data_IF_538587081457
#
_entry.id   IF_538587081457
#
_cell.length_a   1.000
_cell.length_b   1.000
_cell.length_c   1.000
_cell.angle_alpha   90.00
_cell.angle_beta   90.00
_cell.angle_gamma   90.00
#
_symmetry.space_group_name_H-M   'P 1'
#
loop_
_entity.id
_entity.type
_entity.pdbx_description
1 polymer ?
#
# COMPACT_ATOMS: atom_id res chain seq x y z
N UNK A 1 -22.68 2.62 -1.37
CA UNK A 1 -21.00 2.45 -1.29
C UNK A 1 -20.34 0.98 -0.89
N UNK A 2 -19.12 0.67 -2.09
CA UNK A 2 -18.84 -0.30 -1.89
C UNK A 2 -17.95 -0.31 -0.50
N UNK A 3 -17.85 0.29 0.51
CA UNK A 3 -17.04 0.09 1.27
C UNK A 3 -17.61 0.82 2.74
N UNK A 4 -18.91 0.63 2.60
CA UNK A 4 -19.77 1.19 3.59
C UNK A 4 -19.97 0.58 5.11
N UNK A 5 -19.11 1.33 6.13
CA UNK A 5 -19.49 0.97 7.31
C UNK A 5 -17.97 0.06 7.32
N UNK A 6 -17.10 -0.40 6.29
CA UNK A 6 -15.41 -0.85 6.96
C UNK A 6 -14.77 -0.22 7.48
N UNK A 7 -13.97 -0.32 8.54
CA UNK A 7 -12.42 0.69 8.98
C UNK A 7 -11.21 -0.11 8.33
N UNK A 8 -10.41 0.55 7.81
CA UNK A 8 -9.48 0.52 6.65
C UNK A 8 -8.45 1.35 7.65
N UNK A 9 -7.01 0.61 7.85
CA UNK A 9 -5.58 1.12 8.24
C UNK A 9 -4.81 0.81 6.74
N UNK A 10 -4.16 2.46 6.31
CA UNK A 10 -3.24 2.80 4.57
C UNK A 10 -2.54 2.91 5.33
N UNK A 11 -1.29 2.79 5.68
CA UNK A 11 0.55 2.79 5.51
C UNK A 11 0.32 3.69 4.45
N UNK A 12 1.64 4.67 5.31
CA UNK A 12 2.48 6.02 4.58
C UNK A 12 1.09 6.64 3.52
N UNK A 13 0.31 7.42 4.44
CA UNK A 13 -0.79 8.29 3.60
C UNK A 13 -0.83 9.97 3.24
N UNK A 14 0.06 9.94 3.90
CA UNK A 14 0.42 11.45 3.96
C UNK A 14 0.56 12.03 2.76
N UNK A 15 1.50 11.33 1.98
CA UNK A 15 1.21 11.80 0.32
C UNK A 15 0.88 10.90 -0.80
N UNK A 16 0.94 11.27 -2.27
CA UNK A 16 0.56 10.27 -3.22
C UNK A 16 0.28 9.49 -3.52
N UNK A 17 0.40 7.50 -3.11
CA UNK A 17 -0.68 6.49 -3.85
C UNK A 17 -1.54 6.75 -2.43
N UNK A 18 -0.83 6.62 -1.36
CA UNK A 18 -1.34 6.06 0.17
C UNK A 18 -2.46 7.45 0.49
N UNK A 19 -2.33 8.78 0.58
CA UNK A 19 -3.13 9.80 0.45
C UNK A 19 -4.61 9.56 -0.74
N UNK A 20 -4.28 8.98 -1.88
CA UNK A 20 -5.31 8.72 -2.95
C UNK A 20 -6.31 7.98 -2.07
N UNK A 21 -5.01 6.58 -1.73
CA UNK A 21 -6.32 5.31 -1.55
C UNK A 21 -7.22 5.26 -0.43
N UNK A 22 -6.59 6.22 0.71
CA UNK A 22 -7.35 7.35 1.90
C UNK A 22 -8.73 7.93 0.94
N UNK A 23 -8.21 8.57 0.77
CA UNK A 23 -9.75 9.21 -0.24
C UNK A 23 -10.61 8.44 -0.94
N UNK A 24 -10.56 7.60 -1.54
CA UNK A 24 -11.24 7.09 -2.54
C UNK A 24 -11.62 6.04 -1.75
N UNK A 25 -11.00 5.43 -0.09
CA UNK A 25 -11.99 4.48 0.87
C UNK A 25 -12.91 5.41 1.40
N UNK A 26 -12.81 6.70 1.67
CA UNK A 26 -13.85 7.53 2.56
C UNK A 26 -14.61 7.83 1.37
N UNK A 27 -14.48 8.31 0.09
CA UNK A 27 -15.54 7.98 -0.49
C UNK A 27 -16.66 6.80 -1.14
N UNK A 28 -15.80 5.92 -0.37
CA UNK A 28 -16.91 4.95 -0.52
C UNK A 28 -16.78 4.18 1.12
N UNK A 29 -17.39 5.19 1.78
CA UNK A 29 -17.78 5.39 2.70
C UNK A 29 -17.04 3.97 4.08
N UNK A 30 -15.62 4.06 3.69
CA UNK A 30 -14.87 3.71 4.99
C UNK A 30 -14.60 4.61 6.04
N UNK A 31 -13.99 4.01 6.99
CA UNK A 31 -13.75 4.51 8.08
C UNK A 31 -12.40 4.19 7.99
N UNK A 32 -11.33 5.78 7.78
CA UNK A 32 -10.38 5.12 7.46
C UNK A 32 -8.51 5.98 8.69
N UNK A 33 -8.49 4.54 8.93
CA UNK A 33 -6.82 5.29 9.96
C UNK A 33 -5.86 5.05 9.01
N UNK A 34 -4.70 6.64 9.39
CA UNK A 34 -4.13 6.30 8.31
C UNK A 34 -2.66 6.60 8.86
N UNK A 35 -1.40 6.11 8.49
CA UNK A 35 0.35 6.58 9.53
C UNK A 35 0.58 7.73 8.26
N UNK A 36 1.67 8.40 9.26
CA UNK A 36 2.48 8.81 8.67
C UNK A 36 4.14 8.34 9.93
N UNK A 37 4.79 8.83 8.99
CA UNK A 37 6.16 8.99 10.25
C UNK A 37 6.75 9.65 10.71
N UNK A 38 6.83 11.14 9.79
CA UNK A 38 7.70 12.70 10.05
C UNK A 38 6.94 13.73 9.28
N UNK A 39 5.65 13.21 8.73
CA UNK A 39 4.96 14.26 7.97
C UNK A 39 3.78 14.97 8.57
N UNK A 40 4.08 15.27 9.84
CA UNK A 40 2.86 15.24 10.49
C UNK A 40 1.81 16.26 9.86
N UNK A 41 2.00 17.83 9.64
CA UNK A 41 1.86 18.66 8.90
C UNK A 41 0.43 18.46 7.78
N UNK A 42 1.39 17.43 6.94
CA UNK A 42 0.86 16.77 5.95
C UNK A 42 -0.76 15.77 6.16
N UNK A 43 -0.24 15.26 7.51
CA UNK A 43 -1.04 14.33 8.26
C UNK A 43 -1.87 14.82 8.54
N UNK A 44 -2.17 16.20 9.64
CA UNK A 44 -3.10 17.00 10.05
C UNK A 44 -3.76 17.34 8.80
N UNK A 45 -3.23 18.36 7.98
CA UNK A 45 -4.39 18.71 6.30
C UNK A 45 -4.64 17.48 5.74
N UNK A 46 -4.62 15.99 5.62
CA UNK A 46 -5.02 15.24 5.17
C UNK A 46 -6.74 14.55 6.02
N UNK A 47 -6.26 14.70 7.72
CA UNK A 47 -7.32 14.25 8.36
C UNK A 47 -8.67 15.51 8.02
N UNK A 48 -7.96 16.43 7.89
CA UNK A 48 -8.93 17.63 7.92
C UNK A 48 -9.98 17.66 6.27
N UNK A 49 -9.20 17.09 5.41
CA UNK A 49 -9.43 17.53 4.21
C UNK A 49 -10.60 16.19 4.14
N UNK A 50 -10.38 14.74 4.83
CA UNK A 50 -10.79 13.59 4.64
C UNK A 50 -12.07 13.84 5.27
N UNK A 51 -12.75 14.64 6.86
CA UNK A 51 -13.37 14.74 7.35
C UNK A 51 -14.56 15.84 7.38
N UNK A 52 -14.03 16.68 6.18
CA UNK A 52 -14.88 18.16 6.30
C UNK A 52 -16.53 17.70 5.04
N UNK A 53 -15.88 16.90 4.65
CA UNK A 53 -17.27 16.21 3.84
C UNK A 53 -17.67 15.17 4.56
N UNK A 54 -17.88 14.93 5.59
CA UNK A 54 -18.64 14.12 6.53
C UNK A 54 -17.69 12.52 6.73
N UNK A 55 -16.71 12.21 6.00
CA UNK A 55 -15.87 11.13 6.79
C UNK A 55 -15.42 11.31 8.06
N UNK A 56 -15.46 9.80 7.81
CA UNK A 56 -14.56 9.44 8.98
C UNK A 56 -13.26 9.03 8.92
N UNK A 57 -12.37 9.92 9.59
CA UNK A 57 -10.78 9.79 9.09
C UNK A 57 -9.94 9.90 10.64
N UNK A 58 -8.60 9.43 10.85
CA UNK A 58 -7.56 9.46 11.94
C UNK A 58 -6.29 9.01 11.53
N UNK A 59 -5.03 10.11 11.33
CA UNK A 59 -3.90 10.63 11.12
C UNK A 59 -3.35 9.99 12.85
N UNK A 60 -2.06 8.48 12.39
CA UNK A 60 -1.26 7.77 13.76
C UNK A 60 -0.03 8.35 13.04
N UNK A 61 0.75 8.59 14.03
CA UNK A 61 2.52 8.40 13.70
C UNK A 61 3.01 6.59 14.01
N UNK A 62 3.38 6.43 13.32
CA UNK A 62 4.23 4.94 13.18
C UNK A 62 5.22 4.71 12.05
N UNK A 63 6.31 4.46 12.88
CA UNK A 63 7.33 3.60 11.87
C UNK A 63 7.18 2.14 11.33
N UNK A 64 6.79 1.92 10.19
CA UNK A 64 6.56 0.64 9.95
C UNK A 64 7.40 -0.19 9.85
N UNK A 65 8.54 0.10 10.25
CA UNK A 65 9.56 -0.68 9.70
C UNK A 65 9.47 -1.21 11.37
N UNK A 66 9.22 -0.65 12.63
CA UNK A 66 9.07 -1.62 14.23
C UNK A 66 7.73 -2.10 14.10
N UNK A 67 8.04 -3.53 14.87
CA UNK A 67 6.87 -4.38 15.26
C UNK A 67 5.88 -3.52 16.10
N UNK A 68 6.92 -3.28 17.29
CA UNK A 68 5.95 -2.81 18.60
C UNK A 68 5.10 -1.71 17.66
N UNK A 69 5.61 -0.62 17.15
CA UNK A 69 4.77 0.28 16.41
C UNK A 69 3.37 0.06 15.92
N UNK A 70 3.71 -0.94 15.10
CA UNK A 70 2.44 -1.61 14.48
C UNK A 70 1.12 -2.69 15.12
N UNK A 71 2.15 -2.84 16.66
CA UNK A 71 1.22 -3.40 17.73
C UNK A 71 0.25 -2.47 18.13
N UNK A 72 1.37 -1.23 18.41
CA UNK A 72 0.44 -0.08 18.95
C UNK A 72 -0.87 0.10 18.00
N UNK A 73 -0.21 0.40 16.99
CA UNK A 73 -1.19 1.16 15.76
C UNK A 73 -2.35 0.16 15.67
N UNK A 74 -2.21 -1.24 15.77
CA UNK A 74 -4.01 -1.81 15.96
C UNK A 74 -4.63 -1.51 16.74
N UNK A 75 -3.81 -1.70 18.04
CA UNK A 75 -4.35 -0.99 19.18
C UNK A 75 -5.23 0.06 19.32
N UNK A 76 -4.52 1.02 19.21
CA UNK A 76 -5.18 2.10 19.00
C UNK A 76 -5.95 2.62 18.21
N UNK A 77 -6.16 1.75 17.19
CA UNK A 77 -7.47 1.76 15.60
C UNK A 77 -8.56 1.27 16.38
N UNK A 78 -8.51 -0.17 17.02
CA UNK A 78 -9.25 -0.91 17.37
C UNK A 78 -10.05 -0.54 18.46
N UNK A 79 -9.55 0.65 19.26
CA UNK A 79 -10.04 1.13 20.25
C UNK A 79 -10.83 2.51 20.24
N UNK A 80 -10.78 3.08 19.27
CA UNK A 80 -10.96 4.28 17.97
C UNK A 80 -12.48 3.91 17.15
N UNK A 81 -12.09 2.72 16.30
CA UNK A 81 -13.56 2.27 15.58
C UNK A 81 -13.74 1.00 15.83
N UNK A 82 -13.63 0.20 16.96
CA UNK A 82 -13.64 -1.39 17.39
C UNK A 82 -13.51 -2.47 16.76
N UNK A 83 -13.01 -2.75 15.39
CA UNK A 83 -12.98 -3.31 14.67
C UNK A 83 -11.67 -3.18 13.32
N UNK A 84 -10.91 -3.71 12.07
CA UNK A 84 -10.00 -3.59 11.48
C UNK A 84 -10.72 -4.47 9.99
N UNK A 85 -11.23 -4.32 8.99
CA UNK A 85 -11.81 -5.05 8.03
C UNK A 85 -10.24 -4.85 7.00
N UNK A 86 -10.01 -3.91 6.49
CA UNK A 86 -9.33 -3.53 5.57
C UNK A 86 -7.83 -3.26 6.04
N UNK A 87 -5.99 -3.93 5.58
CA UNK A 87 -5.27 -3.06 5.62
C UNK A 87 -4.92 -2.84 4.32
N UNK A 88 -4.34 -1.85 3.83
CA UNK A 88 -3.85 -1.21 3.00
C UNK A 88 -2.43 -1.21 3.48
N UNK A 89 -1.24 -2.15 2.95
CA UNK A 89 0.48 -2.55 3.56
C UNK A 89 0.85 -1.13 1.81
N UNK A 90 0.98 0.57 2.37
CA UNK A 90 1.59 1.08 1.23
C UNK A 90 2.80 1.75 1.69
N UNK A 91 2.91 2.11 2.61
CA UNK A 91 4.48 2.04 3.22
C UNK A 91 5.56 1.79 2.31
N UNK A 92 6.50 2.60 2.07
CA UNK A 92 7.48 2.37 1.23
C UNK A 92 8.46 3.50 0.95
N UNK A 93 9.47 3.35 0.36
CA UNK A 93 11.17 4.15 0.08
C UNK A 93 11.98 3.54 -1.00
N UNK A 94 12.28 4.15 -1.81
CA UNK A 94 13.23 3.94 -2.49
C UNK A 94 14.64 4.61 -1.88
N UNK A 95 15.76 3.45 -1.91
CA UNK A 95 17.29 4.07 -2.35
C UNK A 95 18.08 3.41 -3.02
N UNK A 96 17.95 4.50 -4.46
CA UNK A 96 18.21 3.49 -5.73
C UNK A 96 20.00 4.25 -5.59
N UNK A 97 20.34 2.99 -6.05
CA UNK A 97 22.00 2.87 -6.48
C UNK A 97 22.63 1.38 -6.99
N UNK A 98 23.52 1.48 -7.89
CA UNK A 98 23.96 0.48 -8.67
C UNK A 98 24.45 -0.24 -7.25
N UNK A 99 24.37 -1.76 -7.68
CA UNK A 99 24.92 -2.82 -6.62
C UNK A 99 25.90 -2.88 -6.39
N UNK A 100 27.23 -1.94 -7.39
CA UNK A 100 28.74 -2.23 -6.71
C UNK A 100 28.56 -1.02 -5.55
N UNK A 101 27.64 -0.15 -5.36
CA UNK A 101 27.85 0.90 -4.87
C UNK A 101 26.92 0.53 -3.43
N UNK A 102 26.25 0.05 -3.44
CA UNK A 102 24.98 -0.40 -2.45
C UNK A 102 25.58 -0.31 -1.10
N UNK A 103 25.15 0.52 -0.18
CA UNK A 103 25.59 -0.17 1.09
C UNK A 103 24.70 -1.47 1.58
N UNK A 104 25.10 -1.42 3.07
CA UNK A 104 24.28 -2.43 3.52
C UNK A 104 23.14 -1.65 4.02
N UNK A 105 23.40 -0.64 4.85
CA UNK A 105 22.52 0.51 5.38
C UNK A 105 21.57 0.63 4.67
N UNK A 106 22.01 0.95 3.20
CA UNK A 106 20.58 1.12 1.94
C UNK A 106 19.81 0.18 1.93
N UNK A 107 20.46 -1.38 1.47
CA UNK A 107 19.72 -2.46 1.28
C UNK A 107 18.65 -2.33 2.87
N UNK A 108 19.36 -2.71 4.02
CA UNK A 108 18.35 -2.88 4.81
C UNK A 108 17.08 -1.88 5.14
N UNK A 109 17.86 -0.64 5.24
CA UNK A 109 16.57 -0.17 5.44
C UNK A 109 15.81 0.29 4.31
N UNK A 110 15.82 0.00 2.70
CA UNK A 110 14.65 -0.43 2.09
C UNK A 110 14.09 -1.88 2.48
N UNK A 111 14.65 -2.98 2.66
CA UNK A 111 13.78 -4.14 3.07
C UNK A 111 12.73 -4.14 4.09
N UNK A 112 13.49 -3.50 5.15
CA UNK A 112 13.23 -3.23 6.63
C UNK A 112 11.31 -2.11 6.32
N UNK A 113 11.65 -0.79 5.66
CA UNK A 113 10.35 -0.26 5.63
C UNK A 113 9.30 -0.90 4.45
N UNK A 114 10.30 -1.69 3.56
CA UNK A 114 9.30 -2.10 2.20
C UNK A 114 8.76 -3.58 2.69
N UNK A 115 9.55 -4.35 3.01
CA UNK A 115 8.80 -5.97 3.16
C UNK A 115 8.70 -5.95 4.63
N UNK A 116 9.86 -5.98 5.73
CA UNK A 116 9.19 -6.27 7.13
C UNK A 116 7.99 -5.12 7.63
N UNK A 117 8.03 -4.12 7.26
CA UNK A 117 6.42 -3.32 7.26
C UNK A 117 5.29 -4.17 7.25
N UNK A 118 5.33 -4.91 5.79
CA UNK A 118 3.98 -5.91 5.41
C UNK A 118 3.78 -6.68 6.56
N UNK A 119 4.92 -7.52 6.70
CA UNK A 119 4.77 -8.45 7.62
C UNK A 119 4.20 -7.93 8.87
N UNK A 120 5.01 -6.46 9.73
CA UNK A 120 4.63 -6.21 11.28
C UNK A 120 3.29 -5.99 11.35
N UNK A 121 2.59 -5.20 10.33
CA UNK A 121 1.44 -4.55 10.34
C UNK A 121 0.71 -5.91 10.06
N UNK A 122 0.67 -6.87 8.97
CA UNK A 122 0.08 -8.16 8.92
C UNK A 122 0.22 -9.14 10.20
N UNK A 123 1.11 -9.19 10.55
CA UNK A 123 1.25 -10.25 11.79
C UNK A 123 0.13 -9.59 12.96
N UNK A 124 0.47 -7.83 13.55
CA UNK A 124 -0.65 -7.54 14.46
C UNK A 124 -1.70 -7.27 14.61
N UNK A 125 -2.29 -7.22 13.09
CA UNK A 125 -3.56 -7.27 12.90
C UNK A 125 -4.69 -8.96 13.02
N UNK A 126 -3.69 -9.80 12.66
CA UNK A 126 -4.22 -11.28 12.17
C UNK A 126 -4.54 -11.55 13.64
N UNK A 127 -4.90 -11.33 14.71
CA UNK A 127 -5.77 -11.66 16.01
C UNK A 127 -7.10 -11.17 15.33
N UNK A 128 -7.25 -9.80 15.17
CA UNK A 128 -8.57 -8.94 15.20
C UNK A 128 -9.39 -9.54 14.08
N UNK A 129 -8.67 -9.83 12.74
CA UNK A 129 -9.17 -10.94 12.11
C UNK A 129 -9.58 -12.00 11.61
N UNK A 130 -8.66 -12.93 12.46
CA UNK A 130 -9.35 -14.30 12.88
C UNK A 130 -9.87 -14.15 13.52
N UNK A 131 -10.44 -13.56 14.84
CA UNK A 131 -11.62 -13.34 15.39
C UNK A 131 -12.54 -13.00 14.80
N UNK A 132 -13.08 -12.06 13.93
CA UNK A 132 -14.04 -11.55 13.00
C UNK A 132 -14.32 -12.61 11.27
N UNK A 133 -13.15 -14.10 11.20
CA UNK A 133 -13.27 -14.54 10.44
C UNK A 133 -14.00 -13.83 8.88
N UNK A 134 -13.26 -12.19 9.22
CA UNK A 134 -13.11 -11.35 7.48
C UNK A 134 -12.19 -10.90 7.45
N UNK A 135 -12.05 -9.88 6.39
CA UNK A 135 -10.41 -9.23 6.25
C UNK A 135 -10.09 -9.18 4.46
N UNK A 136 -9.45 -8.08 4.45
CA UNK A 136 -8.57 -7.62 2.91
C UNK A 136 -7.52 -7.10 3.60
N UNK A 137 -6.47 -7.94 3.16
CA UNK A 137 -5.20 -7.66 3.21
C UNK A 137 -4.47 -6.69 1.62
N UNK A 138 -4.38 -6.11 1.10
CA UNK A 138 -3.49 -5.73 -0.11
C UNK A 138 -2.24 -4.89 0.44
N UNK A 139 -1.23 -5.45 -0.51
CA UNK A 139 0.00 -5.05 -0.28
C UNK A 139 0.63 -4.34 -1.34
N UNK A 140 0.97 -3.52 -1.46
CA UNK A 140 1.35 -1.94 -2.64
C UNK A 140 3.04 -2.60 -2.80
N UNK A 141 3.00 -3.33 -4.06
CA UNK A 141 4.47 -4.26 -4.85
C UNK A 141 5.10 -3.15 -5.84
N UNK A 142 5.35 -3.30 -6.87
CA UNK A 142 5.84 -2.41 -7.90
C UNK A 142 5.81 -3.57 -9.17
N UNK A 143 5.64 -3.08 -10.60
CA UNK A 143 6.37 -3.78 -11.61
C UNK A 143 7.81 -3.95 -11.65
N UNK A 144 8.20 -3.26 -10.78
CA UNK A 144 9.99 -3.28 -10.59
C UNK A 144 10.21 -4.46 -9.97
N UNK A 145 9.16 -5.28 -9.09
CA UNK A 145 9.25 -6.60 -8.22
C UNK A 145 8.85 -7.66 -9.11
N UNK A 146 8.46 -7.65 -10.17
CA UNK A 146 7.92 -8.52 -11.08
C UNK A 146 9.53 -8.84 -12.14
N UNK A 147 10.02 -7.64 -12.80
CA UNK A 147 10.73 -7.57 -13.64
C UNK A 147 11.99 -7.30 -13.79
N UNK A 148 12.31 -6.46 -12.28
CA UNK A 148 13.37 -6.19 -11.75
C UNK A 148 14.02 -4.68 -12.02
N UNK A 149 14.38 -3.67 -11.94
CA UNK A 149 15.19 -2.86 -12.48
C UNK A 149 16.63 -2.48 -12.15
N UNK A 150 17.51 -1.93 -13.44
CA UNK A 150 18.77 -1.67 -12.70
C UNK A 150 19.16 -0.72 -11.91
N UNK A 151 20.39 -0.59 -11.11
CA UNK A 151 19.96 0.41 -10.06
C UNK A 151 19.06 0.24 -8.24
N UNK A 152 18.03 -0.76 -8.26
CA UNK A 152 17.08 -0.81 -8.34
C UNK A 152 16.94 -2.13 -6.90
N UNK A 153 18.15 -3.02 -6.96
CA UNK A 153 18.48 -4.29 -6.16
C UNK A 153 17.93 -4.36 -5.20
N UNK A 154 17.90 -3.51 -3.99
CA UNK A 154 16.99 -3.82 -3.13
C UNK A 154 15.88 -3.48 -2.67
N UNK A 155 15.08 -2.54 -3.51
CA UNK A 155 13.75 -1.87 -3.80
C UNK A 155 13.39 -3.44 -4.44
N UNK A 156 13.82 -4.00 -5.68
CA UNK A 156 13.11 -4.54 -6.45
C UNK A 156 13.07 -6.34 -5.39
N UNK A 157 14.02 -6.34 -4.39
CA UNK A 157 14.26 -7.80 -4.10
C UNK A 157 13.09 -7.35 -2.67
N UNK A 158 12.45 -5.96 -2.22
CA UNK A 158 11.73 -6.06 -0.93
C UNK A 158 10.16 -6.13 -1.77
N UNK A 159 9.90 -5.44 -3.19
CA UNK A 159 8.91 -5.37 -4.36
C UNK A 159 8.70 -6.99 -4.84
N UNK A 160 9.36 -7.85 -4.61
CA UNK A 160 9.64 -8.82 -5.32
C UNK A 160 8.82 -10.08 -3.64
N UNK A 161 9.47 -9.88 -2.89
CA UNK A 161 9.25 -10.82 -1.59
C UNK A 161 7.67 -10.22 -1.14
N UNK A 162 7.43 -9.20 -1.25
CA UNK A 162 5.79 -9.00 -1.34
C UNK A 162 5.14 -10.00 -1.73
N UNK A 163 5.62 -10.34 -2.97
CA UNK A 163 4.44 -11.05 -3.87
C UNK A 163 4.51 -12.24 -3.32
N UNK A 164 5.67 -12.70 -2.77
CA UNK A 164 5.97 -14.06 -2.06
C UNK A 164 4.96 -14.20 -0.61
N UNK A 165 5.44 -13.31 0.21
CA UNK A 165 4.47 -12.91 0.97
C UNK A 165 3.17 -13.08 1.08
N UNK A 166 2.71 -12.29 -0.14
CA UNK A 166 0.84 -12.03 -0.29
C UNK A 166 0.51 -13.88 -0.15
N UNK A 167 1.52 -14.25 -1.29
CA UNK A 167 1.00 -15.84 -1.28
C UNK A 167 0.25 -16.90 -0.44
N UNK A 168 1.67 -16.90 0.35
CA UNK A 168 1.97 -17.27 1.84
C UNK A 168 0.96 -17.03 2.62
N UNK A 169 0.33 -15.86 3.21
CA UNK A 169 -0.53 -15.33 3.81
C UNK A 169 -2.00 -15.96 3.20
N UNK A 170 -2.46 -15.81 1.76
CA UNK A 170 -3.45 -16.10 1.18
C UNK A 170 -3.89 -17.70 1.67
N UNK A 171 -2.47 -18.36 1.41
CA UNK A 171 -3.08 -20.22 1.55
C UNK A 171 -3.08 -19.78 2.88
N UNK A 172 -2.58 -19.09 3.89
CA UNK A 172 -2.79 -19.56 5.47
C UNK A 172 -4.02 -19.06 6.12
N UNK A 173 -4.86 -17.88 5.67
CA UNK A 173 -5.49 -16.98 6.34
C UNK A 173 -6.70 -17.56 5.19
N UNK A 174 -7.03 -17.81 4.01
CA UNK A 174 -7.78 -18.25 3.10
C UNK A 174 -9.46 -18.80 4.00
N UNK A 175 -9.11 -20.13 4.71
CA UNK A 175 -9.88 -20.93 5.06
C UNK A 175 -10.62 -19.95 6.41
N UNK A 176 -10.10 -18.87 7.08
CA UNK A 176 -10.93 -17.60 7.63
C UNK A 176 -11.34 -16.58 6.95
N UNK A 177 -12.15 -16.92 5.95
CA UNK A 177 -12.29 -15.82 4.70
C UNK A 177 -11.67 -14.63 5.17
N UNK A 178 -9.87 -14.38 5.10
CA UNK A 178 -9.35 -13.09 5.35
C UNK A 178 -8.94 -13.62 3.67
N UNK A 179 -8.85 -12.51 3.13
CA UNK A 179 -8.12 -12.12 1.69
C UNK A 179 -6.79 -11.75 1.36
N UNK A 180 -5.51 -12.01 0.87
CA UNK A 180 -4.47 -11.36 0.45
C UNK A 180 -3.82 -10.98 -0.15
N UNK A 181 -3.62 -10.02 -1.28
CA UNK A 181 -3.57 -9.68 -2.38
C UNK A 181 -2.49 -8.70 -2.69
N UNK A 182 -2.11 -8.80 -3.77
CA UNK A 182 -0.64 -7.63 -3.72
C UNK A 182 -1.45 -6.72 -5.36
N UNK A 183 -0.87 -5.42 -5.27
CA UNK A 183 -0.60 -4.77 -6.40
C UNK A 183 0.07 -4.33 -6.70
N UNK A 184 0.97 -4.43 -7.79
CA UNK A 184 2.37 -4.01 -8.31
C UNK A 184 1.79 -2.68 -9.70
N UNK A 185 1.97 -1.59 -9.17
CA UNK A 185 1.94 -0.01 -10.09
C UNK A 185 2.79 -0.10 -11.11
N UNK A 186 2.93 0.55 -12.10
CA UNK A 186 3.69 0.49 -13.07
C UNK A 186 4.38 1.90 -12.69
N UNK A 187 4.40 3.28 -13.77
CA UNK A 187 5.22 4.08 -13.34
C UNK A 187 3.85 5.34 -13.12
N UNK A 188 3.72 5.92 -11.72
CA UNK A 188 2.21 6.59 -11.46
C UNK A 188 3.26 7.87 -11.19
N UNK A 189 2.00 9.40 -11.90
CA UNK A 189 2.69 10.40 -12.13
C UNK A 189 2.18 10.63 -10.67
N UNK A 190 3.09 11.48 -9.70
CA UNK A 190 2.90 11.84 -8.38
C UNK A 190 3.87 13.15 -8.26
N UNK A 191 3.71 13.80 -7.43
CA UNK A 191 4.34 15.16 -7.00
C UNK A 191 5.87 14.56 -6.80
N UNK A 192 6.03 13.70 -6.83
CA UNK A 192 7.94 13.25 -6.96
C UNK A 192 7.84 12.84 -8.32
N UNK A 193 7.25 12.39 -9.19
CA UNK A 193 7.72 12.03 -10.43
C UNK A 193 7.35 13.54 -11.30
N UNK A 194 6.82 14.40 -10.91
CA UNK A 194 6.56 15.96 -11.06
C UNK A 194 8.00 17.33 -11.56
N UNK A 195 8.90 16.89 -10.81
CA UNK A 195 9.80 17.12 -10.26
C UNK A 195 11.19 16.61 -11.54
N UNK A 196 10.29 15.35 -12.38
CA UNK A 196 11.58 14.94 -13.51
C UNK A 196 11.74 15.54 -14.63
N UNK A 197 12.99 15.56 -15.25
CA UNK A 197 13.23 15.87 -16.85
C UNK A 197 11.77 15.11 -17.47
N UNK A 198 10.82 16.00 -18.37
CA UNK A 198 9.93 16.04 -18.92
C UNK A 198 10.80 15.18 -20.35
N UNK A 199 11.98 14.84 -20.74
CA UNK A 199 12.14 14.06 -22.19
C UNK A 199 12.45 12.69 -21.20
N UNK A 200 12.50 12.58 -19.63
CA UNK A 200 12.77 11.19 -19.23
C UNK A 200 10.95 10.71 -18.89
N UNK A 201 10.59 11.66 -18.15
CA UNK A 201 9.23 11.23 -18.68
C UNK A 201 7.93 10.70 -19.75
N UNK A 202 8.37 11.35 -20.42
CA UNK A 202 8.15 11.28 -21.88
C UNK A 202 8.36 9.98 -23.03
N UNK A 203 9.87 9.37 -22.39
CA UNK A 203 10.75 8.74 -22.46
C UNK A 203 9.61 6.69 -22.15
N UNK A 204 9.40 7.43 -20.29
CA UNK A 204 9.03 6.16 -20.05
C UNK A 204 6.97 5.82 -20.46
N UNK A 205 6.53 7.07 -20.99
CA UNK A 205 5.62 6.94 -21.41
C UNK A 205 5.30 6.07 -23.00
N UNK A 206 6.49 6.47 -23.52
CA UNK A 206 6.62 6.34 -24.98
C UNK A 206 6.81 4.20 -24.67
N UNK A 207 7.20 3.78 -23.39
CA UNK A 207 7.07 1.97 -23.69
C UNK A 207 6.17 1.82 -23.15
N UNK A 208 5.07 2.58 -22.34
CA UNK A 208 3.81 1.84 -22.17
C UNK A 208 2.54 2.04 -22.83
N UNK A 209 2.09 0.65 -22.92
CA UNK A 209 0.88 0.74 -24.27
C UNK A 209 -0.09 1.39 -23.71
N UNK A 210 -0.75 2.02 -22.99
CA UNK A 210 -1.20 3.04 -22.70
C UNK A 210 -1.26 4.27 -23.21
N UNK A 211 -0.09 4.90 -23.64
CA UNK A 211 0.89 5.81 -23.70
C UNK A 211 0.45 7.00 -22.97
N UNK A 212 0.06 6.72 -21.60
CA UNK A 212 0.41 7.81 -20.31
C UNK A 212 1.08 6.51 -19.04
N UNK A 213 1.57 7.88 -18.43
CA UNK A 213 1.45 7.24 -16.70
C UNK A 213 0.03 7.30 -15.92
N UNK A 214 0.13 6.38 -14.88
CA UNK A 214 -0.96 6.19 -14.21
C UNK A 214 -1.01 7.36 -13.09
N UNK A 215 -2.14 7.42 -12.69
CA UNK A 215 -2.63 8.07 -11.73
C UNK A 215 -2.52 7.30 -10.11
N UNK A 216 -2.73 7.94 -8.95
CA UNK A 216 -2.74 7.88 -8.03
C UNK A 216 -3.65 6.99 -7.66
N UNK A 217 -5.60 7.40 -8.27
CA UNK A 217 -6.38 6.93 -8.82
C UNK A 217 -6.41 5.96 -9.31
N UNK A 218 -5.61 5.47 -10.23
CA UNK A 218 -6.06 4.49 -10.80
C UNK A 218 -5.41 3.23 -10.18
N UNK A 219 -4.45 3.05 -9.58
CA UNK A 219 -4.53 2.29 -8.10
C UNK A 219 -4.97 2.44 -7.02
N UNK A 220 -5.52 3.44 -6.57
CA UNK A 220 -6.35 3.33 -5.60
C UNK A 220 -7.92 3.13 -5.76
N UNK A 221 -8.12 3.16 -7.05
CA UNK A 221 -9.46 2.05 -8.17
C UNK A 221 -9.31 0.73 -7.51
N UNK A 222 -8.40 0.29 -7.72
CA UNK A 222 -7.80 -0.87 -7.79
C UNK A 222 -7.47 -1.88 -6.32
N UNK A 223 -7.24 -1.10 -5.30
CA UNK A 223 -7.57 -1.44 -3.80
C UNK A 223 -9.09 -1.17 -3.28
N UNK A 224 -9.99 -0.34 -3.56
CA UNK A 224 -11.35 -0.16 -3.88
C UNK A 224 -12.18 -1.51 -4.12
N UNK A 225 -11.43 -2.01 -5.90
CA UNK A 225 -11.65 -3.22 -6.04
C UNK A 225 -11.41 -4.70 -4.90
N UNK A 226 -10.22 -4.42 -4.48
CA UNK A 226 -9.48 -5.74 -3.39
C UNK A 226 -10.39 -5.27 -2.30
N UNK A 227 -10.64 -4.03 -1.63
CA UNK A 227 -10.86 -3.85 -0.38
C UNK A 227 -12.72 -4.20 -0.82
N UNK A 228 -13.00 -4.55 -1.35
CA UNK A 228 -14.82 -4.82 -1.78
C UNK A 228 -15.22 -6.42 -1.81
N UNK A 229 -16.50 -6.41 -1.79
CA UNK A 229 -17.19 -7.95 -1.90
C UNK A 229 -17.03 -8.43 -3.40
N UNK A 230 -16.53 -7.48 -4.21
CA UNK A 230 -16.69 -7.26 -5.54
C UNK A 230 -15.24 -8.21 -6.04
N UNK A 231 -14.79 -8.53 -5.29
CA UNK A 231 -13.09 -9.23 -4.99
C UNK A 231 -13.02 -10.39 -4.15
N UNK A 232 -14.77 -11.23 -3.63
CA UNK A 232 -14.29 -12.03 -2.50
C UNK A 232 -14.03 -13.47 -3.15
N UNK A 233 -13.69 -13.70 -4.43
CA UNK A 233 -13.07 -14.88 -4.84
C UNK A 233 -11.57 -14.62 -5.18
N UNK A 234 -11.11 -13.64 -4.67
CA UNK A 234 -9.79 -12.86 -5.24
C UNK A 234 -8.78 -13.13 -4.04
N UNK A 235 -8.13 -14.21 -3.90
CA UNK A 235 -6.92 -13.94 -3.08
C UNK A 235 -5.49 -14.62 -3.40
N UNK A 236 -4.75 -14.44 -2.89
CA UNK A 236 -2.89 -14.95 -3.45
C UNK A 236 -2.95 -14.17 -5.08
N UNK A 237 -3.56 -12.82 -5.54
CA UNK A 237 -3.05 -12.75 -6.63
C UNK A 237 -2.31 -11.14 -6.52
N UNK A 238 -1.69 -11.02 -7.90
CA UNK A 238 -1.37 -9.57 -7.81
C UNK A 238 -1.78 -8.79 -9.35
N UNK A 239 -2.57 -7.89 -9.32
CA UNK A 239 -2.97 -6.87 -9.97
C UNK A 239 -2.22 -5.89 -10.43
N UNK A 240 -1.42 -5.96 -11.99
CA UNK A 240 -0.77 -5.01 -12.36
C UNK A 240 -1.55 -3.82 -12.78
N UNK A 241 -1.18 -3.19 -12.11
CA UNK A 241 -1.77 -1.49 -12.39
C UNK A 241 -1.01 -0.89 -13.23
N UNK A 242 -0.31 -0.65 -14.73
CA UNK A 242 0.43 -0.55 -15.34
C UNK A 242 0.37 0.37 -16.48
N UNK A 243 -0.75 0.36 -17.41
CA UNK A 243 -0.58 0.32 -18.47
C UNK A 243 -0.69 -0.34 -19.45
N UNK A 244 0.17 -1.77 -19.07
CA UNK A 244 -0.05 -3.06 -20.25
C UNK A 244 2.02 -2.90 -20.29
N UNK A 245 2.82 -2.32 -19.20
CA UNK A 245 4.17 -2.61 -19.08
C UNK A 245 4.68 -3.80 -18.47
N UNK A 246 3.65 -4.45 -17.97
CA UNK A 246 3.51 -6.12 -17.69
C UNK A 246 2.48 -6.30 -18.53
N UNK A 247 2.54 -7.93 -18.88
CA UNK A 247 1.71 -8.53 -19.58
C UNK A 247 1.77 -9.99 -19.15
N UNK A 248 2.69 -10.34 -17.96
CA UNK A 248 2.18 -11.88 -17.89
C UNK A 248 1.97 -11.71 -16.11
#
# INVERSE_FOLDING_TARGET
MLLEGKIAIVTGASRGIGKEIARSFIAQGATVAFTYRSSEEQAIALEKELTENGGVAKGFKSDAAKFEDAENLVKEVVESFGTVDIVVNNAGITDDTLLMRMTEDQWDRVIDVNLKSCFNLTKAIMRTMLKARAGSIINISSVVGVQGNAGQANYSASKAGILGFTKSVALELGSRSIRCNAIAPGFIETEMTEKLDEAVVQGWRDTIPLKRGGSPTDVANACVFLASDMSAYVTGQTLNVCGGMITA
#
